data_IF_560878790398
#
_entry.id   IF_560878790398
#
_cell.length_a   1.000
_cell.length_b   1.000
_cell.length_c   1.000
_cell.angle_alpha   90.00
_cell.angle_beta   90.00
_cell.angle_gamma   90.00
#
_symmetry.space_group_name_H-M   'P 1'
#
loop_
_entity.id
_entity.type
_entity.pdbx_description
1 polymer ?
#
# COMPACT_ATOMS: atom_id res chain seq x y z
N UNK A 1 11.83 -13.72 -2.91
CA UNK A 1 10.60 -12.34 -2.92
C UNK A 1 9.92 -12.59 -1.49
N UNK A 2 9.78 -11.17 -1.21
CA UNK A 2 8.78 -10.59 0.00
C UNK A 2 7.40 -10.22 -0.45
N UNK A 3 6.32 -11.00 0.35
CA UNK A 3 5.35 -10.29 0.41
C UNK A 3 4.71 -9.40 1.77
N UNK A 4 4.12 -8.50 1.11
CA UNK A 4 3.47 -7.56 2.35
C UNK A 4 2.07 -7.38 2.06
N UNK A 5 1.29 -7.87 3.60
CA UNK A 5 0.23 -7.23 3.65
C UNK A 5 -0.24 -5.98 4.65
N UNK A 6 -0.67 -5.29 4.20
CA UNK A 6 -1.00 -3.72 4.73
C UNK A 6 -2.05 -3.59 5.00
N UNK A 7 -2.75 -3.86 6.63
CA UNK A 7 -4.54 -3.70 6.78
C UNK A 7 -4.50 -1.95 7.18
N UNK A 8 -5.39 -1.35 6.27
CA UNK A 8 -5.35 0.04 6.63
C UNK A 8 -6.28 0.61 7.37
N UNK A 9 -6.22 1.18 8.53
CA UNK A 9 -7.28 1.66 9.26
C UNK A 9 -7.90 3.27 8.59
N UNK A 10 -9.23 3.10 7.72
CA UNK A 10 -9.63 4.04 7.17
C UNK A 10 -10.88 4.88 8.21
N UNK A 11 -10.76 6.13 8.20
CA UNK A 11 -11.73 6.79 9.06
C UNK A 11 -12.99 6.33 8.29
N UNK A 12 -14.27 6.45 9.04
CA UNK A 12 -15.58 6.37 8.88
C UNK A 12 -15.95 7.44 7.74
N UNK A 13 -16.47 7.09 7.23
CA UNK A 13 -17.24 8.32 5.74
C UNK A 13 -16.26 8.80 4.79
N UNK A 14 -14.64 8.37 5.05
CA UNK A 14 -13.33 8.51 3.53
C UNK A 14 -12.80 7.98 3.29
N UNK A 15 -14.35 6.21 2.94
CA UNK A 15 -13.83 5.45 2.11
C UNK A 15 -13.74 5.56 0.74
N UNK A 16 -14.43 6.41 0.02
CA UNK A 16 -14.41 7.22 -1.34
C UNK A 16 -12.63 7.96 -1.39
N UNK A 17 -12.83 8.92 -0.56
CA UNK A 17 -11.31 9.70 -0.47
C UNK A 17 -9.99 8.91 -0.24
N UNK A 18 -10.16 7.93 0.27
CA UNK A 18 -8.75 6.83 0.65
C UNK A 18 -8.74 6.10 -0.72
N UNK A 19 -9.75 5.58 -1.62
CA UNK A 19 -9.79 4.76 -2.75
C UNK A 19 -9.13 5.62 -3.79
N UNK A 20 -9.26 7.02 -3.59
CA UNK A 20 -8.89 7.88 -4.84
C UNK A 20 -7.21 7.60 -4.47
N UNK A 21 -6.60 8.08 -3.28
CA UNK A 21 -5.67 8.24 -2.85
C UNK A 21 -4.74 7.03 -3.07
N UNK A 22 -5.23 5.80 -2.81
CA UNK A 22 -4.92 4.66 -2.89
C UNK A 22 -4.81 4.31 -4.07
N UNK A 23 -5.56 4.43 -5.22
CA UNK A 23 -5.69 3.89 -6.42
C UNK A 23 -4.69 4.56 -6.85
N UNK A 24 -4.27 6.11 -6.68
CA UNK A 24 -3.09 6.85 -7.02
C UNK A 24 -1.85 6.60 -6.57
N UNK A 25 -1.40 6.21 -5.77
CA UNK A 25 -0.44 5.71 -5.24
C UNK A 25 -0.23 4.04 -5.78
N UNK A 26 -1.15 3.28 -6.00
CA UNK A 26 -0.62 1.77 -6.88
C UNK A 26 -0.11 2.11 -8.27
N UNK A 27 -0.90 3.45 -8.83
CA UNK A 27 -0.69 3.21 -10.10
C UNK A 27 1.12 3.83 -10.21
N UNK A 28 1.48 5.15 -9.42
CA UNK A 28 2.76 5.75 -9.92
C UNK A 28 3.90 4.43 -9.12
N UNK A 29 3.19 3.44 -8.55
CA UNK A 29 4.02 2.30 -7.86
C UNK A 29 4.47 1.12 -9.04
N UNK A 30 3.60 1.14 -9.59
CA UNK A 30 3.63 -0.01 -11.17
C UNK A 30 4.37 0.98 -11.99
N UNK A 31 4.57 2.24 -12.13
CA UNK A 31 5.17 3.06 -13.36
C UNK A 31 6.30 3.12 -13.15
N UNK A 32 6.81 3.13 -11.45
CA UNK A 32 8.16 3.83 -11.21
C UNK A 32 8.68 3.15 -10.36
N UNK A 33 8.36 1.07 -10.02
CA UNK A 33 9.21 0.45 -9.25
C UNK A 33 9.22 -1.00 -9.66
N UNK A 34 10.51 -0.90 -10.81
CA UNK A 34 10.86 -2.13 -11.17
C UNK A 34 11.13 -3.30 -10.50
N UNK A 35 10.81 -3.33 -9.19
CA UNK A 35 11.02 -4.56 -8.24
C UNK A 35 9.58 -4.74 -7.55
N UNK A 36 9.00 -4.27 -7.88
CA UNK A 36 7.53 -4.39 -7.06
C UNK A 36 6.51 -4.90 -8.35
N UNK A 37 6.20 -6.26 -7.82
CA UNK A 37 5.41 -7.44 -8.58
C UNK A 37 3.96 -7.40 -8.15
N UNK A 38 3.36 -6.37 -7.10
CA UNK A 38 2.31 -6.64 -6.72
C UNK A 38 1.87 -5.30 -6.23
N UNK A 39 0.54 -4.52 -6.71
CA UNK A 39 0.49 -3.34 -5.12
C UNK A 39 -0.68 -3.66 -5.31
N UNK A 40 -1.94 -4.05 -5.38
CA UNK A 40 -2.97 -3.95 -5.20
C UNK A 40 -4.04 -3.43 -4.09
N UNK A 41 -5.21 -2.98 -4.21
CA UNK A 41 -5.64 -2.56 -3.27
C UNK A 41 -6.90 -3.58 -3.03
N UNK A 42 -7.34 -3.99 -2.16
CA UNK A 42 -8.71 -4.82 -2.15
C UNK A 42 -9.45 -4.35 -0.89
N UNK A 43 -10.28 -5.13 -0.75
CA UNK A 43 -11.82 -4.89 0.41
C UNK A 43 -12.11 -6.05 0.91
N UNK A 44 -11.86 -6.57 2.00
CA UNK A 44 -12.56 -7.95 2.51
C UNK A 44 -14.57 -7.58 2.42
N UNK A 45 -15.23 -8.64 3.00
CA UNK A 45 -16.19 -9.02 3.00
C UNK A 45 -16.92 -7.67 4.26
N UNK A 46 -16.05 -7.87 5.00
CA UNK A 46 -16.46 -6.78 6.17
C UNK A 46 -16.33 -5.16 6.19
N UNK A 47 -15.59 -5.04 4.40
CA UNK A 47 -15.43 -3.77 4.26
C UNK A 47 -13.74 -3.02 4.56
N UNK A 48 -13.21 -3.71 5.41
CA UNK A 48 -12.14 -3.77 5.84
C UNK A 48 -11.29 -3.50 4.67
N UNK A 49 -9.91 -2.48 4.41
CA UNK A 49 -8.63 -2.55 3.19
C UNK A 49 -7.63 -2.95 3.41
N UNK A 50 -7.39 -3.80 2.43
CA UNK A 50 -5.69 -4.52 2.13
C UNK A 50 -5.41 -3.83 1.45
N UNK A 51 -3.83 -3.99 1.75
CA UNK A 51 -2.95 -3.60 0.18
C UNK A 51 -1.89 -4.47 0.15
N UNK A 52 -2.36 -5.57 -1.03
CA UNK A 52 -1.15 -7.05 -1.03
C UNK A 52 -0.03 -6.33 -2.09
N UNK A 53 0.79 -6.77 -1.27
CA UNK A 53 2.37 -6.30 -2.31
C UNK A 53 3.68 -7.50 -2.60
N UNK A 54 4.17 -7.14 -3.31
CA UNK A 54 5.23 -8.20 -3.47
C UNK A 54 6.43 -7.56 -4.32
N UNK A 55 7.42 -7.72 -3.57
CA UNK A 55 8.92 -7.12 -3.77
C UNK A 55 10.11 -8.40 -4.26
N UNK A 56 10.72 -8.25 -5.41
CA UNK A 56 11.69 -8.91 -5.52
C UNK A 56 12.40 -9.25 -4.60
N UNK A 57 13.21 -8.33 -3.80
CA UNK A 57 14.09 -8.26 -2.56
C UNK A 57 13.97 -7.31 -1.76
N UNK A 58 14.67 -7.20 -0.51
CA UNK A 58 15.01 -6.29 -0.01
C UNK A 58 15.42 -4.42 -0.37
N UNK A 59 16.18 -4.73 -1.25
CA UNK A 59 16.24 -3.16 -2.04
C UNK A 59 15.16 -3.37 -2.60
N UNK A 60 14.27 -3.52 -3.42
CA UNK A 60 13.35 -3.06 -4.04
C UNK A 60 11.90 -2.73 -2.75
N UNK A 61 12.01 -2.95 -1.84
CA UNK A 61 11.23 -3.25 -0.38
C UNK A 61 11.59 -1.66 -0.07
N UNK A 62 13.20 -1.98 -0.07
CA UNK A 62 13.48 -0.52 0.76
C UNK A 62 13.04 1.10 -0.31
N UNK A 63 13.74 0.51 -1.63
CA UNK A 63 13.20 1.64 -2.52
C UNK A 63 11.70 2.40 -2.81
N UNK A 64 10.80 0.99 -2.15
CA UNK A 64 9.73 1.50 -2.84
C UNK A 64 9.10 2.87 -0.95
N UNK A 65 9.55 2.29 0.07
CA UNK A 65 9.55 3.10 1.26
C UNK A 65 10.15 4.32 0.97
N UNK A 66 11.30 4.85 0.19
CA UNK A 66 12.23 5.74 -0.08
C UNK A 66 11.25 6.42 -1.04
N UNK A 67 10.94 6.47 -1.86
CA UNK A 67 10.23 6.96 -3.20
C UNK A 67 9.82 8.01 -2.98
N UNK A 68 9.51 8.73 -4.00
CA UNK A 68 9.31 10.49 -4.07
C UNK A 68 7.45 10.05 -3.79
N UNK A 69 7.03 9.07 -4.36
CA UNK A 69 5.80 8.70 -4.58
C UNK A 69 4.47 8.29 -3.26
N UNK A 70 5.89 7.50 -2.77
CA UNK A 70 5.25 7.13 -1.30
C UNK A 70 4.89 8.08 -0.10
N UNK A 71 6.44 9.05 -0.29
CA UNK A 71 6.66 9.81 0.61
C UNK A 71 5.33 11.34 0.48
N UNK A 72 5.35 11.64 -0.62
CA UNK A 72 4.11 12.57 -1.18
C UNK A 72 2.87 11.63 -0.72
N UNK A 73 2.50 10.63 -1.11
CA UNK A 73 1.22 9.57 -0.32
C UNK A 73 0.66 10.25 1.09
N UNK A 74 1.71 10.85 2.19
CA UNK A 74 1.43 11.35 3.39
C UNK A 74 0.66 12.31 3.20
N UNK A 75 0.71 12.88 2.66
CA UNK A 75 -0.40 14.47 2.30
C UNK A 75 -1.34 14.02 2.23
N UNK A 76 -2.12 12.76 1.02
CA UNK A 76 -3.09 12.80 0.13
C UNK A 76 -3.84 11.84 1.39
N UNK A 77 -3.13 11.09 2.36
CA UNK A 77 -3.78 10.61 3.47
C UNK A 77 -3.95 10.99 4.60
N UNK A 78 -4.03 12.37 4.43
CA UNK A 78 -3.99 13.11 6.17
C UNK A 78 -5.40 13.38 6.40
N UNK A 79 -5.90 12.70 7.18
CA UNK A 79 -7.46 13.09 7.64
C UNK A 79 -8.03 11.74 7.08
N UNK A 80 -7.75 11.18 6.42
CA UNK A 80 -8.65 9.69 5.80
C UNK A 80 -8.32 8.66 6.74
N UNK A 81 -7.41 8.43 7.60
CA UNK A 81 -6.66 7.63 8.57
C UNK A 81 -7.34 7.59 10.39
N UNK A 82 -7.53 6.81 10.33
CA UNK A 82 -8.44 6.21 11.84
C UNK A 82 -7.33 5.99 12.74
N UNK A 83 -6.04 5.75 12.43
CA UNK A 83 -4.80 5.08 12.90
C UNK A 83 -3.93 5.10 11.71
N UNK A 84 -2.95 4.00 12.64
CA UNK A 84 -1.68 3.39 11.65
C UNK A 84 -2.34 2.13 11.46
N UNK A 85 -1.33 2.07 10.29
CA UNK A 85 -1.59 0.57 9.27
C UNK A 85 -0.92 -0.80 10.19
N UNK A 86 -1.54 -1.50 9.68
CA UNK A 86 -0.86 -2.65 10.56
C UNK A 86 0.15 -3.41 8.89
N UNK A 87 1.13 -3.88 9.30
CA UNK A 87 2.14 -4.38 7.89
C UNK A 87 2.54 -5.21 8.68
N UNK A 88 2.02 -6.80 7.51
CA UNK A 88 2.88 -7.72 7.88
C UNK A 88 3.60 -8.50 6.70
N UNK A 89 4.86 -8.90 7.00
CA UNK A 89 6.07 -9.13 6.06
C UNK A 89 6.15 -10.81 5.65
N UNK A 90 6.06 -11.14 4.59
CA UNK A 90 6.55 -12.52 5.04
C UNK A 90 7.58 -12.60 3.62
N UNK A 91 8.05 -13.96 4.20
CA UNK A 91 8.93 -14.50 2.71
C UNK A 91 8.29 -15.67 2.02
N UNK A 92 8.15 -14.82 0.23
CA UNK A 92 7.59 -15.88 -0.53
C UNK A 92 8.11 -17.37 -0.14
N UNK A 93 7.36 -18.53 -0.28
CA UNK A 93 7.92 -19.73 -0.25
C UNK A 93 8.06 -20.51 -1.37
N UNK A 94 6.95 -20.28 -2.25
CA UNK A 94 7.11 -21.18 -3.64
C UNK A 94 6.34 -20.20 -4.57
#
# INVERSE_FOLDING_TARGET
MIGVVATLNVAAGKEAEFETAMLALAAQVRANEPGNHLYTLCKDDEGNYVVMELYENEEALAAHGQSEHFKASGASFKGLMAGPPSIKRMAVVG
#
